data_IF_194002955933
#
_entry.id   IF_194002955933
#
_cell.length_a   1.000
_cell.length_b   1.000
_cell.length_c   1.000
_cell.angle_alpha   90.00
_cell.angle_beta   90.00
_cell.angle_gamma   90.00
#
_symmetry.space_group_name_H-M   'P 1'
#
loop_
_entity.id
_entity.type
_entity.pdbx_description
1 polymer ?
#
# COMPACT_ATOMS: atom_id res chain seq x y z
N UNK A 1 10.64 21.86 67.09
CA UNK A 1 11.02 20.82 66.20
C UNK A 1 10.41 21.16 65.01
N UNK A 2 11.14 21.77 64.32
CA UNK A 2 10.60 21.59 62.98
C UNK A 2 11.16 20.74 61.79
N UNK A 3 10.53 20.17 61.08
CA UNK A 3 10.33 18.84 60.04
C UNK A 3 10.18 19.79 59.04
N UNK A 4 12.18 19.55 58.38
CA UNK A 4 12.41 19.85 57.30
C UNK A 4 12.18 18.40 56.00
N UNK A 5 11.40 18.92 55.44
CA UNK A 5 10.63 17.95 54.12
C UNK A 5 12.08 18.25 52.85
N UNK A 6 12.73 17.52 52.81
CA UNK A 6 13.71 17.55 51.31
C UNK A 6 12.86 16.87 50.01
N UNK A 7 12.56 17.72 49.67
CA UNK A 7 12.10 17.40 47.98
C UNK A 7 13.38 16.95 47.02
N UNK A 8 13.51 15.48 47.00
CA UNK A 8 14.37 15.04 46.16
C UNK A 8 13.77 15.47 44.53
N UNK A 9 14.29 16.09 43.89
CA UNK A 9 14.20 16.28 42.33
C UNK A 9 14.88 15.04 41.53
N UNK A 10 14.19 13.94 41.31
CA UNK A 10 14.83 12.99 40.56
C UNK A 10 14.82 14.25 39.27
N UNK A 11 16.13 14.59 38.74
CA UNK A 11 16.81 14.85 37.23
C UNK A 11 16.45 13.23 36.42
N UNK A 12 15.51 12.88 35.58
CA UNK A 12 15.27 12.59 34.22
C UNK A 12 16.13 12.94 33.72
N UNK A 13 17.47 12.38 32.95
CA UNK A 13 18.17 12.80 31.99
C UNK A 13 17.12 12.64 30.40
N UNK A 14 16.52 13.25 29.85
CA UNK A 14 16.44 13.41 28.30
C UNK A 14 17.03 13.08 27.91
N UNK A 15 17.20 11.46 27.53
CA UNK A 15 18.15 10.90 26.46
C UNK A 15 17.26 11.52 25.47
N UNK A 16 17.97 12.78 24.24
CA UNK A 16 17.19 12.79 23.35
C UNK A 16 18.40 12.45 22.48
N UNK A 17 18.04 11.11 22.36
CA UNK A 17 18.57 10.05 21.28
C UNK A 17 18.55 11.23 20.10
N UNK A 18 19.97 11.69 19.31
CA UNK A 18 19.97 11.58 18.26
C UNK A 18 19.11 10.86 17.03
N UNK A 19 17.91 10.86 17.16
CA UNK A 19 17.67 10.06 15.67
C UNK A 19 18.07 10.61 14.63
N UNK A 20 19.13 9.67 14.32
CA UNK A 20 20.02 10.11 13.48
C UNK A 20 18.88 10.27 11.55
N UNK A 21 19.22 11.34 11.07
CA UNK A 21 17.87 11.76 9.76
C UNK A 21 17.43 10.32 9.01
N UNK A 22 16.36 9.95 8.47
CA UNK A 22 15.53 8.86 8.04
C UNK A 22 16.24 8.69 7.11
N UNK A 23 15.71 7.39 6.36
CA UNK A 23 15.93 7.59 4.82
C UNK A 23 15.98 8.09 3.71
N UNK A 24 14.05 8.92 4.03
CA UNK A 24 13.62 9.47 3.25
C UNK A 24 14.27 11.26 3.79
N UNK A 25 14.91 11.61 4.58
CA UNK A 25 15.50 12.75 4.74
C UNK A 25 16.85 13.57 4.22
N UNK A 26 17.05 12.04 4.01
CA UNK A 26 18.79 12.19 3.60
C UNK A 26 19.42 11.65 2.11
N UNK A 27 18.18 10.75 1.27
CA UNK A 27 18.17 11.01 -0.58
C UNK A 27 17.55 11.96 -0.93
N UNK A 28 18.57 12.65 -2.20
CA UNK A 28 18.34 13.70 -2.42
C UNK A 28 18.02 13.36 -4.17
N UNK A 29 17.81 14.55 -5.22
CA UNK A 29 17.75 14.28 -6.37
C UNK A 29 19.29 14.68 -7.06
N UNK A 30 20.18 15.06 -6.36
CA UNK A 30 21.22 14.83 -6.43
C UNK A 30 22.24 13.91 -6.29
N UNK A 31 21.67 12.96 -5.82
CA UNK A 31 22.12 11.40 -5.80
C UNK A 31 21.86 10.99 -7.15
N UNK A 32 20.78 11.03 -7.81
CA UNK A 32 20.64 10.40 -8.51
C UNK A 32 20.22 11.10 -10.76
N UNK A 33 21.00 11.25 -11.36
CA UNK A 33 20.98 11.71 -12.43
C UNK A 33 21.74 11.05 -14.28
N UNK A 34 20.07 10.61 -14.28
CA UNK A 34 20.84 10.48 -15.97
C UNK A 34 20.09 11.18 -16.74
N UNK A 35 20.61 11.81 -17.54
CA UNK A 35 19.99 12.96 -18.29
C UNK A 35 19.30 12.59 -19.15
N UNK A 36 19.59 11.41 -19.90
CA UNK A 36 18.66 10.75 -20.83
C UNK A 36 17.54 9.71 -20.79
N UNK A 37 17.49 9.32 -18.95
CA UNK A 37 16.33 8.84 -18.73
C UNK A 37 15.57 9.66 -18.28
N UNK A 38 16.43 10.53 -17.24
CA UNK A 38 15.33 12.05 -17.18
C UNK A 38 14.45 12.90 -17.48
N UNK A 39 15.11 12.74 -19.14
CA UNK A 39 14.05 13.50 -20.62
C UNK A 39 13.39 12.24 -20.73
N UNK A 40 13.33 10.95 -20.75
CA UNK A 40 12.34 10.06 -21.27
C UNK A 40 10.79 10.19 -20.17
N UNK A 41 11.77 10.21 -19.05
CA UNK A 41 10.27 10.49 -17.66
C UNK A 41 9.88 11.87 -17.90
N UNK A 42 10.47 12.71 -17.90
CA UNK A 42 9.61 14.41 -18.70
C UNK A 42 8.89 14.33 -19.61
N UNK A 43 9.14 13.62 -20.55
CA UNK A 43 8.71 13.43 -21.57
C UNK A 43 6.99 12.65 -21.60
N UNK A 44 7.33 11.77 -20.62
CA UNK A 44 5.89 10.76 -20.58
C UNK A 44 5.11 11.66 -19.66
N UNK A 45 6.02 12.61 -18.71
CA UNK A 45 5.06 13.29 -17.69
C UNK A 45 4.45 14.33 -18.50
N UNK A 46 4.84 14.92 -19.28
CA UNK A 46 4.05 15.92 -20.16
C UNK A 46 2.91 15.14 -21.47
N UNK A 47 3.29 14.16 -21.63
CA UNK A 47 2.23 13.60 -22.57
C UNK A 47 0.94 13.20 -21.81
N UNK A 48 1.17 12.83 -20.46
CA UNK A 48 -0.04 12.38 -19.40
C UNK A 48 -0.45 13.81 -18.91
N UNK A 49 0.10 14.77 -18.28
CA UNK A 49 -0.11 15.72 -18.12
C UNK A 49 0.02 15.56 -16.23
N UNK A 50 1.43 14.69 -16.06
CA UNK A 50 1.78 14.39 -14.28
C UNK A 50 2.34 15.47 -13.77
N UNK A 51 1.48 15.44 -12.49
CA UNK A 51 2.23 17.00 -12.03
C UNK A 51 3.77 16.25 -10.86
N UNK A 52 3.67 15.24 -10.71
CA UNK A 52 4.77 14.70 -9.91
C UNK A 52 4.97 13.00 -10.25
N UNK A 53 5.99 12.47 -10.14
CA UNK A 53 6.28 11.21 -10.37
C UNK A 53 7.97 10.81 -9.53
N UNK A 54 7.65 9.58 -8.30
CA UNK A 54 8.45 9.26 -7.63
C UNK A 54 9.22 7.98 -7.96
N UNK A 55 10.25 7.65 -8.55
CA UNK A 55 11.14 6.39 -9.33
C UNK A 55 12.14 5.78 -8.53
N UNK A 56 11.87 4.63 -7.97
CA UNK A 56 13.28 3.97 -7.33
C UNK A 56 13.42 2.45 -8.37
N UNK A 57 14.05 2.43 -8.15
CA UNK A 57 14.89 1.21 -9.01
C UNK A 57 16.29 0.60 -8.14
N UNK A 58 15.91 -0.91 -7.78
CA UNK A 58 16.61 -1.84 -6.84
C UNK A 58 16.68 -2.59 -7.96
N UNK A 59 18.28 -3.57 -7.83
CA UNK A 59 19.01 -4.12 -7.87
C UNK A 59 19.86 -5.57 -6.68
N UNK A 60 19.18 -6.61 -6.83
CA UNK A 60 19.72 -7.62 -5.54
C UNK A 60 20.13 -6.77 -4.38
N UNK A 61 18.76 -6.10 -4.10
CA UNK A 61 18.66 -5.29 -2.78
C UNK A 61 19.57 -4.20 -1.98
N UNK A 62 20.12 -3.98 -3.57
CA UNK A 62 20.63 -2.28 -3.47
C UNK A 62 19.86 -1.60 -4.01
N UNK A 63 20.05 -0.24 -3.62
CA UNK A 63 18.84 0.93 -4.26
C UNK A 63 19.88 1.65 -5.25
N UNK A 64 19.81 1.57 -6.49
CA UNK A 64 20.79 1.86 -7.36
C UNK A 64 20.49 3.70 -8.29
N UNK A 65 19.60 3.79 -8.28
CA UNK A 65 18.67 4.62 -8.73
C UNK A 65 17.38 5.48 -7.80
N UNK A 66 17.39 6.72 -7.57
CA UNK A 66 15.92 7.15 -6.81
C UNK A 66 15.87 8.73 -7.28
N UNK A 67 14.72 8.99 -7.31
CA UNK A 67 14.95 10.50 -7.92
C UNK A 67 12.97 10.96 -8.12
N UNK A 68 12.91 11.99 -7.55
CA UNK A 68 11.79 12.76 -8.04
C UNK A 68 11.49 13.42 -9.15
N UNK A 69 10.51 13.90 -9.82
CA UNK A 69 10.40 14.37 -10.79
C UNK A 69 9.05 15.41 -10.93
N UNK A 70 9.13 16.68 -11.37
CA UNK A 70 8.02 17.78 -11.11
C UNK A 70 7.55 18.09 -9.72
N UNK A 71 6.26 18.26 -9.15
CA UNK A 71 6.22 18.85 -8.23
C UNK A 71 5.17 18.05 -6.91
N UNK A 72 5.80 18.24 -6.05
CA UNK A 72 5.29 17.20 -5.05
C UNK A 72 4.27 17.89 -4.10
N UNK A 73 4.25 19.44 -4.30
CA UNK A 73 2.92 20.23 -4.04
C UNK A 73 2.82 22.09 -4.39
N UNK A 74 2.56 22.83 -4.76
CA UNK A 74 2.37 24.09 -5.23
C UNK A 74 4.27 23.99 -5.57
N UNK A 75 5.04 25.15 -5.09
CA UNK A 75 6.55 25.26 -5.69
C UNK A 75 7.27 24.11 -5.14
N UNK A 76 6.65 23.22 -4.31
CA UNK A 76 7.77 22.23 -3.30
C UNK A 76 8.10 21.18 -4.62
N UNK A 77 9.22 20.88 -5.05
CA UNK A 77 9.72 19.49 -6.04
C UNK A 77 9.76 18.17 -4.96
N UNK A 78 8.81 17.73 -6.32
CA UNK A 78 9.22 15.92 -6.06
C UNK A 78 10.75 15.55 -5.40
N UNK A 79 10.53 15.14 -4.52
CA UNK A 79 12.25 14.17 -3.83
C UNK A 79 11.72 12.60 -3.35
N UNK A 80 12.66 11.86 -3.44
CA UNK A 80 12.58 10.59 -3.26
C UNK A 80 11.90 10.11 -1.68
N UNK A 81 12.15 10.85 -0.82
CA UNK A 81 11.51 10.92 0.07
C UNK A 81 9.52 11.23 0.29
N UNK A 82 9.55 11.77 -0.97
CA UNK A 82 7.98 12.22 -0.80
C UNK A 82 7.33 11.44 -0.34
N UNK A 83 6.31 11.27 0.18
CA UNK A 83 5.42 10.26 0.89
C UNK A 83 3.98 10.38 0.09
N UNK A 84 3.67 9.18 -0.50
CA UNK A 84 2.91 9.04 -1.75
C UNK A 84 1.76 8.32 -1.36
N UNK A 85 0.60 8.05 -1.80
CA UNK A 85 -0.49 6.98 -1.52
C UNK A 85 -0.05 6.65 -2.65
N UNK A 86 0.30 4.27 -1.92
CA UNK A 86 0.11 3.42 -2.77
C UNK A 86 -1.03 2.99 -3.31
N UNK A 87 -1.99 3.12 -2.70
CA UNK A 87 -3.24 2.31 -3.39
C UNK A 87 -3.43 1.10 -3.01
N UNK A 88 -3.70 0.60 -4.28
CA UNK A 88 -3.58 -1.45 -4.08
C UNK A 88 -2.26 -1.63 -3.77
N UNK A 89 -0.97 -1.19 -3.88
CA UNK A 89 0.09 -1.51 -3.24
C UNK A 89 0.16 -1.86 -1.47
N UNK A 90 -0.57 -1.21 -1.32
CA UNK A 90 -0.75 -1.51 0.27
C UNK A 90 -1.25 -2.98 0.31
N UNK A 91 -1.88 -3.55 -0.70
CA UNK A 91 -2.29 -5.36 0.06
C UNK A 91 -1.02 -5.98 0.20
N UNK A 92 0.19 -5.45 -0.45
CA UNK A 92 0.79 -6.50 -0.82
C UNK A 92 1.64 -6.76 1.04
N UNK A 93 2.18 -5.36 1.74
CA UNK A 93 1.89 -5.34 2.74
C UNK A 93 1.08 -6.16 3.84
N UNK A 94 -0.40 -5.66 3.72
CA UNK A 94 -1.33 -6.91 4.40
C UNK A 94 -1.57 -8.30 4.35
N UNK A 95 -0.70 -9.10 2.96
CA UNK A 95 -0.22 -9.92 2.72
C UNK A 95 0.81 -10.77 3.40
N UNK A 96 2.18 -9.89 3.64
CA UNK A 96 3.08 -9.97 4.50
C UNK A 96 2.72 -10.52 6.06
N UNK A 97 1.90 -9.35 6.49
CA UNK A 97 1.38 -9.31 7.71
C UNK A 97 0.75 -10.69 7.90
N UNK A 98 -0.75 -11.02 7.07
CA UNK A 98 -1.23 -12.83 6.80
C UNK A 98 0.51 -13.50 7.29
N UNK A 99 1.33 -13.65 6.27
CA UNK A 99 2.21 -15.08 6.26
C UNK A 99 2.91 -14.65 8.01
N UNK A 100 3.21 -13.49 8.18
CA UNK A 100 3.79 -13.45 9.57
C UNK A 100 2.81 -14.09 10.24
N UNK A 101 1.76 -13.80 10.94
CA UNK A 101 0.90 -14.21 11.46
C UNK A 101 0.98 -16.08 11.09
N UNK A 102 1.37 -16.38 9.89
CA UNK A 102 1.02 -18.01 9.78
C UNK A 102 2.25 -18.64 10.20
N UNK A 103 3.44 -18.15 10.17
CA UNK A 103 4.94 -18.21 10.32
C UNK A 103 4.76 -18.14 12.28
N UNK A 104 4.11 -17.90 12.80
CA UNK A 104 3.49 -17.55 13.93
C UNK A 104 3.01 -18.48 14.61
N UNK A 105 2.57 -19.55 13.58
CA UNK A 105 1.27 -20.58 14.00
C UNK A 105 -0.15 -19.75 14.65
N UNK A 106 -0.23 -18.31 14.16
CA UNK A 106 -1.76 -17.89 14.76
C UNK A 106 -2.26 -18.19 13.90
N UNK A 107 -2.69 -18.58 12.44
CA UNK A 107 -3.28 -18.82 11.48
C UNK A 107 -2.56 -20.11 10.42
N UNK A 108 -3.68 -20.49 10.17
CA UNK A 108 -3.01 -21.14 8.65
C UNK A 108 -3.87 -20.83 7.52
N UNK A 109 -3.45 -21.04 6.25
CA UNK A 109 -4.12 -20.44 4.71
C UNK A 109 -5.65 -20.71 5.13
N UNK A 110 -6.12 -21.62 5.31
CA UNK A 110 -7.66 -22.75 5.24
C UNK A 110 -8.13 -22.12 6.60
N UNK A 111 -7.70 -21.15 7.65
CA UNK A 111 -8.55 -21.05 8.51
C UNK A 111 -9.56 -20.02 8.16
N UNK A 112 -10.78 -20.34 8.38
CA UNK A 112 -12.20 -20.00 8.06
C UNK A 112 -12.66 -18.26 8.64
N UNK A 113 -12.92 -17.54 7.97
CA UNK A 113 -12.96 -15.88 8.38
C UNK A 113 -14.17 -16.03 8.86
N UNK A 114 -15.37 -16.41 8.80
CA UNK A 114 -16.51 -16.66 9.65
C UNK A 114 -17.14 -17.80 10.35
N UNK A 115 -18.19 -17.90 11.12
CA UNK A 115 -18.38 -19.19 11.64
C UNK A 115 -17.96 -19.58 12.67
N UNK A 116 -18.56 -20.75 13.54
CA UNK A 116 -17.87 -21.03 14.90
C UNK A 116 -16.69 -21.58 14.88
N UNK A 117 -15.78 -21.50 14.08
CA UNK A 117 -14.24 -21.31 13.94
C UNK A 117 -13.69 -20.36 13.57
N UNK A 118 -14.13 -19.46 12.95
CA UNK A 118 -13.75 -18.22 11.76
C UNK A 118 -13.34 -17.40 13.17
N UNK A 119 -12.34 -16.57 12.39
CA UNK A 119 -11.47 -15.34 13.19
C UNK A 119 -12.63 -14.20 13.60
N UNK A 120 -13.76 -14.11 12.47
CA UNK A 120 -14.34 -12.70 12.66
C UNK A 120 -16.20 -13.09 13.13
N UNK A 121 -15.92 -13.69 13.96
CA UNK A 121 -17.56 -14.72 14.51
C UNK A 121 -18.45 -13.14 14.43
N UNK A 122 -18.04 -11.98 15.28
CA UNK A 122 -18.92 -11.18 15.92
C UNK A 122 -19.61 -10.99 14.62
N UNK A 123 -19.50 -11.04 13.18
CA UNK A 123 -20.17 -10.99 11.83
C UNK A 123 -21.10 -11.73 11.78
N UNK A 124 -21.22 -12.66 12.28
CA UNK A 124 -22.24 -14.46 11.87
C UNK A 124 -23.42 -13.62 12.24
N UNK A 125 -23.94 -13.24 13.04
CA UNK A 125 -25.38 -12.62 12.97
C UNK A 125 -25.94 -11.50 12.18
N UNK A 126 -25.12 -11.12 11.15
CA UNK A 126 -25.36 -10.21 10.28
C UNK A 126 -25.16 -10.99 9.09
N UNK A 127 -24.94 -12.03 8.70
CA UNK A 127 -24.54 -13.28 7.42
C UNK A 127 -26.02 -13.47 6.66
N UNK A 128 -26.51 -13.66 5.81
CA UNK A 128 -27.48 -13.97 5.13
C UNK A 128 -27.25 -15.32 3.95
N UNK A 129 -26.29 -15.16 3.74
CA UNK A 129 -25.69 -16.65 2.54
C UNK A 129 -24.96 -17.41 3.19
N UNK A 130 -24.98 -18.45 3.61
CA UNK A 130 -24.38 -19.66 4.62
C UNK A 130 -23.20 -20.01 3.48
N UNK A 131 -23.10 -19.57 2.50
CA UNK A 131 -21.75 -19.82 1.52
C UNK A 131 -20.70 -18.52 2.44
N UNK A 132 -20.35 -18.13 3.04
CA UNK A 132 -19.69 -17.00 3.72
C UNK A 132 -18.98 -17.65 5.17
N UNK A 133 -19.64 -19.01 5.77
CA UNK A 133 -18.83 -19.47 6.17
C UNK A 133 -17.98 -20.57 5.60
N UNK A 134 -17.66 -20.57 4.22
CA UNK A 134 -16.80 -21.23 3.32
C UNK A 134 -15.58 -20.59 2.98
N UNK A 135 -15.72 -19.25 3.15
CA UNK A 135 -14.52 -18.14 3.05
C UNK A 135 -13.35 -18.56 4.36
N UNK A 136 -12.04 -18.69 3.42
CA UNK A 136 -11.15 -19.04 4.15
C UNK A 136 -10.10 -17.78 4.18
N UNK A 137 -8.85 -17.60 4.61
CA UNK A 137 -7.71 -16.59 4.69
C UNK A 137 -7.06 -16.54 2.97
N UNK A 138 -6.56 -17.94 2.71
CA UNK A 138 -6.32 -17.89 1.20
C UNK A 138 -7.90 -17.05 0.33
N UNK A 139 -8.89 -17.70 0.21
CA UNK A 139 -9.99 -16.80 -0.50
C UNK A 139 -9.80 -15.06 -0.28
N UNK A 140 -9.61 -14.57 0.70
CA UNK A 140 -9.61 -13.40 0.52
C UNK A 140 -7.95 -12.56 0.15
N UNK A 141 -7.01 -13.37 0.15
CA UNK A 141 -5.92 -13.18 -0.35
C UNK A 141 -5.57 -12.97 -1.74
N UNK A 142 -6.68 -14.38 -2.41
CA UNK A 142 -6.34 -14.24 -4.27
C UNK A 142 -7.83 -13.89 -4.83
N UNK A 143 -8.77 -13.16 -3.65
CA UNK A 143 -10.16 -12.65 -4.55
C UNK A 143 -10.57 -13.45 -4.83
N UNK A 144 -11.07 -14.57 -4.03
CA UNK A 144 -11.71 -15.49 -4.55
C UNK A 144 -12.46 -15.76 -3.42
N UNK A 145 -13.27 -14.87 -2.56
CA UNK A 145 -14.13 -14.90 -1.37
C UNK A 145 -16.01 -14.95 -2.25
N UNK A 146 -15.83 -14.60 -3.51
CA UNK A 146 -17.46 -14.69 -3.92
C UNK A 146 -17.69 -13.29 -3.70
N UNK A 147 -16.99 -12.17 -3.82
CA UNK A 147 -17.44 -10.48 -3.44
C UNK A 147 -17.40 -10.40 -5.15
N UNK A 148 -18.33 -9.41 -5.15
CA UNK A 148 -18.29 -9.08 -6.61
C UNK A 148 -18.24 -7.50 -6.23
N UNK A 149 -17.92 -6.31 -7.80
CA UNK A 149 -18.14 -5.31 -7.77
C UNK A 149 -18.83 -5.23 -8.52
N UNK A 150 -20.29 -5.83 -9.04
CA UNK A 150 -21.57 -5.60 -9.92
C UNK A 150 -22.23 -4.14 -8.98
N UNK A 151 -22.06 -3.42 -9.96
CA UNK A 151 -22.71 -2.47 -9.33
C UNK A 151 -21.52 -1.38 -8.71
N UNK A 152 -20.22 -1.19 -8.65
CA UNK A 152 -19.13 -0.79 -8.34
C UNK A 152 -18.89 -0.81 -7.06
N UNK A 153 -17.86 -0.63 -6.41
CA UNK A 153 -16.67 -0.87 -5.39
C UNK A 153 -17.60 -0.66 -4.07
N UNK A 154 -18.20 -0.63 -3.39
CA UNK A 154 -18.70 -0.37 -2.08
C UNK A 154 -17.29 0.69 -1.51
N UNK A 155 -16.14 -0.33 -1.13
CA UNK A 155 -14.99 0.82 -0.36
C UNK A 155 -14.97 1.92 -1.27
N UNK A 156 -14.94 2.51 -2.41
CA UNK A 156 -14.97 3.27 -3.72
C UNK A 156 -16.36 4.34 -3.50
N UNK A 157 -17.45 3.81 -2.45
CA UNK A 157 -18.75 4.41 -2.29
C UNK A 157 -19.12 4.71 -1.52
N UNK A 158 -18.33 5.60 -0.35
CA UNK A 158 -18.96 6.22 0.97
C UNK A 158 -19.72 6.68 0.70
N UNK A 159 -20.33 7.98 0.28
CA UNK A 159 -21.42 8.46 0.33
C UNK A 159 -22.85 7.23 0.10
N UNK A 160 -22.48 6.55 -0.71
CA UNK A 160 -23.65 5.63 -0.81
C UNK A 160 -23.61 4.56 -0.14
N UNK A 161 -22.83 4.11 0.86
CA UNK A 161 -22.37 3.30 1.91
C UNK A 161 -23.26 4.32 3.17
N UNK A 162 -23.24 5.38 3.72
CA UNK A 162 -23.46 6.07 4.03
C UNK A 162 -25.32 6.20 3.98
N UNK A 163 -25.55 6.50 2.78
CA UNK A 163 -27.18 6.10 2.58
C UNK A 163 -27.65 4.94 3.31
N UNK A 164 -26.85 4.00 2.58
CA UNK A 164 -27.55 2.49 2.99
C UNK A 164 -27.46 2.01 4.81
N UNK A 165 -26.53 2.67 5.37
CA UNK A 165 -25.97 2.19 6.66
C UNK A 165 -27.09 2.73 7.33
N UNK A 166 -27.78 4.36 7.01
CA UNK A 166 -28.42 5.44 7.61
C UNK A 166 -27.19 6.21 8.44
N UNK A 167 -26.16 6.79 8.10
CA UNK A 167 -25.09 6.95 8.86
C UNK A 167 -24.91 8.41 8.40
N UNK A 168 -24.47 10.05 9.11
CA UNK A 168 -24.13 10.97 8.29
C UNK A 168 -23.03 10.98 8.71
N UNK A 169 -21.96 10.12 8.66
CA UNK A 169 -20.70 10.63 8.98
C UNK A 169 -20.06 9.21 8.29
N UNK A 170 -18.76 8.96 7.59
CA UNK A 170 -18.02 8.16 7.07
C UNK A 170 -18.34 6.70 7.76
N UNK A 171 -18.77 5.75 6.95
CA UNK A 171 -18.68 4.43 8.07
C UNK A 171 -17.45 3.79 8.19
N UNK A 172 -17.51 3.53 9.89
CA UNK A 172 -16.45 2.43 10.19
C UNK A 172 -16.91 1.13 9.50
N UNK A 173 -15.16 0.33 9.54
CA UNK A 173 -15.00 -0.78 9.05
C UNK A 173 -15.86 -1.65 9.68
N UNK A 174 -16.27 -1.46 10.86
CA UNK A 174 -17.20 -2.53 11.55
C UNK A 174 -18.75 -2.49 10.36
N UNK A 175 -19.21 -0.93 10.92
CA UNK A 175 -20.26 -0.68 9.92
C UNK A 175 -20.34 -1.12 8.86
N UNK A 176 -19.15 -1.09 8.09
CA UNK A 176 -19.01 -1.47 6.69
C UNK A 176 -19.45 -3.12 6.76
N UNK A 177 -18.43 -3.52 7.04
CA UNK A 177 -18.38 -5.15 7.03
C UNK A 177 -19.73 -5.74 7.90
N UNK A 178 -21.07 -5.10 8.71
CA UNK A 178 -22.15 -5.68 9.07
C UNK A 178 -22.67 -5.49 7.45
N UNK A 179 -23.17 -4.25 7.12
CA UNK A 179 -23.74 -4.10 5.88
C UNK A 179 -23.17 -4.98 4.58
N UNK A 180 -22.12 -5.03 3.89
CA UNK A 180 -21.27 -5.82 3.08
C UNK A 180 -22.13 -7.17 3.27
N UNK A 181 -21.82 -7.93 4.28
CA UNK A 181 -21.88 -9.75 5.25
C UNK A 181 -23.14 -9.88 4.66
N UNK A 182 -23.95 -8.91 4.59
CA UNK A 182 -25.58 -9.56 4.35
C UNK A 182 -26.22 -9.80 2.76
N UNK A 183 -25.08 -9.51 1.87
CA UNK A 183 -24.89 -9.72 0.35
C UNK A 183 -24.69 -10.86 0.33
N UNK A 184 -25.83 -11.16 -0.94
CA UNK A 184 -25.23 -12.58 -1.14
C UNK A 184 -24.24 -12.37 -2.27
N UNK A 185 -22.78 -14.05 -1.62
CA UNK A 185 -21.75 -14.02 -2.65
C UNK A 185 -22.24 -13.89 -4.03
N UNK A 186 -21.36 -13.88 -4.92
CA UNK A 186 -21.70 -14.00 -6.15
C UNK A 186 -21.41 -15.46 -7.16
N UNK A 187 -20.25 -16.14 -6.52
CA UNK A 187 -19.86 -17.45 -6.32
C UNK A 187 -19.43 -17.99 -5.62
N UNK A 188 -19.40 -19.03 -5.47
CA UNK A 188 -18.83 -20.27 -4.05
C UNK A 188 -17.55 -19.84 -3.93
N UNK A 189 -17.26 -19.27 -2.70
CA UNK A 189 -15.43 -19.67 -2.87
C UNK A 189 -14.65 -20.25 -2.67
N UNK A 190 -13.25 -19.49 -3.58
CA UNK A 190 -12.62 -20.66 -4.22
C UNK A 190 -13.01 -21.16 -5.28
N UNK A 191 -14.53 -21.08 -6.48
CA UNK A 191 -14.81 -21.68 -7.68
C UNK A 191 -14.47 -20.36 -8.61
N UNK A 192 -14.16 -19.29 -8.62
CA UNK A 192 -14.06 -18.40 -9.52
C UNK A 192 -13.24 -16.96 -9.04
N UNK A 193 -12.57 -15.90 -9.14
CA UNK A 193 -11.97 -15.10 -8.47
C UNK A 193 -12.96 -13.16 -9.41
N UNK A 194 -13.17 -12.36 -8.19
CA UNK A 194 -13.34 -11.19 -8.64
C UNK A 194 -12.38 -10.23 -7.62
N UNK A 195 -11.48 -9.07 -8.07
CA UNK A 195 -11.00 -8.46 -7.07
C UNK A 195 -11.74 -7.42 -5.92
N UNK A 196 -11.59 -7.96 -5.06
CA UNK A 196 -11.91 -7.33 -4.11
C UNK A 196 -11.39 -6.39 -3.00
N UNK A 197 -11.40 -4.90 -2.96
CA UNK A 197 -11.48 -4.38 -1.60
C UNK A 197 -11.24 -4.44 -0.05
N UNK A 198 -13.02 -5.56 -0.56
CA UNK A 198 -13.51 -5.81 0.97
C UNK A 198 -12.76 -6.89 1.45
N UNK A 199 -12.63 -7.92 1.13
CA UNK A 199 -11.74 -9.00 0.95
C UNK A 199 -10.37 -8.75 1.77
N UNK A 200 -9.86 -7.53 1.24
CA UNK A 200 -8.42 -7.03 2.35
C UNK A 200 -8.72 -5.97 3.25
N UNK A 201 -9.86 -5.25 3.58
CA UNK A 201 -10.52 -4.65 4.25
C UNK A 201 -10.36 -6.05 5.49
N UNK A 202 -10.96 -6.79 5.65
CA UNK A 202 -11.07 -8.04 6.03
C UNK A 202 -10.03 -8.77 6.58
N UNK A 203 -9.28 -8.87 5.55
CA UNK A 203 -7.77 -9.12 6.30
C UNK A 203 -7.10 -8.12 7.68
N UNK A 204 -7.24 -6.93 6.59
CA UNK A 204 -6.63 -5.88 8.41
C UNK A 204 -7.36 -6.18 9.66
N UNK A 205 -8.12 -6.43 9.61
CA UNK A 205 -9.38 -7.02 10.80
C UNK A 205 -9.14 -8.33 11.80
N UNK A 206 -8.93 -9.24 10.41
CA UNK A 206 -8.41 -10.46 10.69
C UNK A 206 -6.62 -9.99 11.61
N UNK A 207 -5.64 -9.29 11.42
CA UNK A 207 -4.82 -9.04 11.94
C UNK A 207 -5.39 -8.25 13.62
N UNK A 208 -6.18 -7.52 13.25
CA UNK A 208 -6.40 -6.77 14.21
C UNK A 208 -6.92 -7.35 15.57
N UNK A 209 -7.64 -8.43 14.97
CA UNK A 209 -8.52 -9.60 15.79
C UNK A 209 -7.59 -10.67 16.98
N UNK A 210 -6.14 -10.76 15.68
CA UNK A 210 -5.27 -11.92 16.32
C UNK A 210 -4.63 -11.18 17.16
N UNK A 211 -3.96 -10.12 17.20
CA UNK A 211 -3.13 -9.22 17.60
C UNK A 211 -3.67 -8.73 18.82
N UNK A 212 -4.93 -8.17 18.84
CA UNK A 212 -5.15 -7.45 19.91
C UNK A 212 -4.88 -6.11 19.35
N UNK A 213 -4.07 -5.49 18.57
CA UNK A 213 -3.93 -4.27 18.27
C UNK A 213 -4.03 -3.71 17.03
N UNK A 214 -4.55 -2.14 16.85
CA UNK A 214 -4.60 -1.66 15.99
C UNK A 214 -3.90 -1.85 14.67
N UNK A 215 -4.10 -1.94 13.25
CA UNK A 215 -3.64 -2.77 12.30
C UNK A 215 -2.38 -1.93 11.60
N UNK A 216 -2.81 -0.68 11.76
CA UNK A 216 -1.66 0.50 11.61
C UNK A 216 -0.32 0.01 12.86
N UNK A 217 -0.34 0.17 13.63
CA UNK A 217 0.54 -0.02 14.50
C UNK A 217 1.06 -1.62 14.80
N UNK A 218 0.37 -2.48 14.80
CA UNK A 218 0.95 -3.56 14.27
C UNK A 218 1.43 -3.91 13.11
N UNK A 219 1.67 -3.22 11.94
CA UNK A 219 1.90 -3.37 10.71
C UNK A 219 3.28 -2.31 10.68
N UNK A 220 3.45 -1.25 11.34
CA UNK A 220 4.52 -0.57 11.19
C UNK A 220 5.62 -1.15 12.39
N UNK A 221 5.73 -1.80 13.47
CA UNK A 221 6.12 -2.62 14.51
C UNK A 221 6.67 -3.42 13.75
N UNK A 222 5.81 -4.71 12.73
CA UNK A 222 6.54 -6.06 12.88
C UNK A 222 6.42 -6.00 11.32
N UNK A 223 6.02 -5.23 10.14
CA UNK A 223 6.67 -5.16 9.34
C UNK A 223 7.26 -4.49 8.70
N UNK A 224 7.04 -3.32 8.61
CA UNK A 224 7.68 -1.78 8.17
C UNK A 224 9.11 -1.80 8.62
N UNK A 225 8.91 -1.64 9.96
CA UNK A 225 10.22 -1.50 10.95
C UNK A 225 11.22 -2.23 10.96
N UNK A 226 11.18 -3.29 10.85
CA UNK A 226 11.76 -4.64 10.51
C UNK A 226 11.99 -4.73 8.78
N UNK A 227 12.16 -4.05 8.08
CA UNK A 227 11.98 -4.08 6.74
C UNK A 227 13.14 -2.23 6.99
N UNK A 228 13.41 -1.60 7.80
CA UNK A 228 14.10 0.01 7.72
C UNK A 228 13.05 0.76 7.38
N UNK A 229 12.09 0.74 7.56
CA UNK A 229 10.59 1.35 6.92
C UNK A 229 10.24 2.11 7.82
N UNK A 230 10.09 3.41 8.06
CA UNK A 230 9.80 4.17 9.17
C UNK A 230 8.80 5.36 9.13
N UNK A 231 8.79 5.78 7.76
CA UNK A 231 7.97 6.99 7.24
C UNK A 231 6.54 5.98 6.73
N UNK A 232 5.97 5.26 6.89
CA UNK A 232 4.74 4.65 6.38
C UNK A 232 3.65 4.70 7.61
N UNK A 233 2.48 5.48 6.77
CA UNK A 233 0.90 6.21 7.34
C UNK A 233 -0.12 5.51 7.25
N UNK A 234 -1.36 5.35 7.28
CA UNK A 234 -2.61 5.33 6.52
C UNK A 234 -2.93 6.65 6.55
N UNK A 235 -2.88 6.81 5.30
CA UNK A 235 -3.74 7.92 5.08
C UNK A 235 -5.13 9.11 5.15
N UNK A 236 -4.67 10.05 5.54
CA UNK A 236 -6.00 10.98 5.65
C UNK A 236 -6.82 11.57 4.34
N UNK A 237 -8.03 11.63 4.22
CA UNK A 237 -9.12 11.87 3.46
C UNK A 237 -9.06 13.07 2.85
N UNK A 238 -8.69 14.36 3.37
CA UNK A 238 -8.85 15.52 3.32
C UNK A 238 -7.27 16.20 3.12
N UNK A 239 -7.23 17.60 2.33
CA UNK A 239 -6.29 17.99 2.08
C UNK A 239 -5.28 18.06 3.39
N UNK A 240 -6.07 18.77 4.17
CA UNK A 240 -5.66 19.28 5.48
C UNK A 240 -5.15 17.93 6.67
N UNK A 241 -5.55 16.87 6.32
CA UNK A 241 -5.18 15.26 6.64
C UNK A 241 -3.32 15.04 6.33
N UNK A 242 -3.32 15.34 5.44
CA UNK A 242 -1.74 15.16 4.71
C UNK A 242 -0.95 15.24 5.75
N UNK A 243 0.08 13.94 6.18
CA UNK A 243 1.06 14.22 6.76
C UNK A 243 2.29 15.34 6.30
N UNK A 244 3.18 15.67 7.54
CA UNK A 244 4.40 16.18 6.82
C UNK A 244 5.38 15.59 5.77
N UNK A 245 5.88 15.97 4.61
CA UNK A 245 6.58 15.20 3.47
C UNK A 245 5.57 14.99 2.59
N UNK A 246 4.29 14.42 3.02
CA UNK A 246 2.76 14.19 1.79
C UNK A 246 2.96 14.66 0.61
N UNK A 247 2.78 14.12 -0.26
CA UNK A 247 2.31 15.15 -2.24
C UNK A 247 1.03 15.42 -1.72
N UNK A 248 0.75 16.56 -2.67
CA UNK A 248 -0.34 16.93 -3.20
C UNK A 248 -1.30 16.27 -4.38
N UNK A 249 -2.23 15.59 -4.38
CA UNK A 249 -2.78 14.80 -5.33
C UNK A 249 -3.30 15.17 -6.20
N UNK A 250 -3.14 15.09 -7.55
CA UNK A 250 -4.64 15.68 -8.59
C UNK A 250 -5.27 15.24 -9.37
N UNK A 251 -6.25 15.27 -9.85
CA UNK A 251 -7.10 14.91 -10.85
C UNK A 251 -6.77 14.90 -12.01
N UNK A 252 -7.20 14.02 -13.07
CA UNK A 252 -6.66 14.76 -14.27
C UNK A 252 -7.54 16.35 -14.79
N UNK A 253 -7.22 16.82 -15.95
CA UNK A 253 -7.35 18.02 -16.31
C UNK A 253 -8.88 18.27 -16.44
N UNK A 254 -9.77 16.96 -16.96
CA UNK A 254 -10.98 17.23 -17.24
C UNK A 254 -11.69 16.61 -16.01
N UNK A 255 -11.47 16.04 -15.01
CA UNK A 255 -12.19 15.45 -13.96
C UNK A 255 -12.86 16.85 -13.44
N UNK A 256 -14.39 16.18 -13.21
CA UNK A 256 -15.27 17.65 -12.25
C UNK A 256 -15.58 17.59 -10.98
N UNK A 257 -15.42 18.26 -10.18
CA UNK A 257 -15.66 18.10 -8.28
C UNK A 257 -16.24 17.17 -8.11
N UNK A 258 -16.84 16.51 -7.26
CA UNK A 258 -17.75 15.58 -6.61
C UNK A 258 -18.27 16.43 -5.13
N UNK A 259 -19.47 16.10 -4.59
CA UNK A 259 -19.92 16.39 -3.33
C UNK A 259 -18.93 15.58 -2.61
N UNK A 260 -18.37 15.99 -1.37
CA UNK A 260 -17.50 15.78 -0.44
C UNK A 260 -18.59 14.80 0.44
N UNK A 261 -18.17 13.22 0.56
CA UNK A 261 -18.92 12.88 2.11
C UNK A 261 -19.02 13.19 2.91
N UNK A 262 -18.42 14.26 3.38
CA UNK A 262 -18.50 15.03 4.43
C UNK A 262 -19.97 16.29 4.68
N UNK A 263 -20.04 16.27 3.21
CA UNK A 263 -21.02 17.46 3.37
C UNK A 263 -20.33 19.30 3.28
N UNK A 264 -18.80 19.11 3.43
CA UNK A 264 -18.37 20.40 2.89
C UNK A 264 -18.47 20.97 2.29
N UNK A 265 -19.15 20.61 0.67
CA UNK A 265 -19.25 20.67 0.00
C UNK A 265 -18.37 20.44 -2.01
N UNK A 266 -18.27 20.99 -2.39
CA UNK A 266 -17.65 20.64 -3.93
C UNK A 266 -16.19 20.00 -3.56
N UNK A 267 -15.63 19.20 -3.84
CA UNK A 267 -14.30 18.59 -3.76
C UNK A 267 -13.51 18.25 -4.72
N UNK A 268 -12.25 17.73 -4.93
CA UNK A 268 -11.25 17.56 -6.19
C UNK A 268 -11.86 15.80 -5.41
N UNK A 269 -11.90 15.05 -6.18
CA UNK A 269 -12.10 13.37 -5.88
C UNK A 269 -11.32 12.82 -4.99
N UNK A 270 -10.17 12.93 -5.13
CA UNK A 270 -9.21 12.50 -4.33
C UNK A 270 -8.85 13.34 -2.78
N UNK A 271 -9.64 14.39 -2.82
CA UNK A 271 -10.26 15.05 -1.26
C UNK A 271 -11.36 15.11 -1.04
N UNK A 272 -12.13 13.75 -0.29
CA UNK A 272 -13.48 13.95 0.06
C UNK A 272 -14.34 13.29 -1.10
N UNK A 273 -13.92 12.60 -1.81
CA UNK A 273 -14.65 11.39 -2.81
C UNK A 273 -15.06 10.35 -2.29
N UNK A 274 -13.76 9.90 -1.58
CA UNK A 274 -14.17 8.40 -0.46
C UNK A 274 -13.26 8.69 0.64
N UNK A 275 -13.79 7.64 1.51
CA UNK A 275 -12.92 7.80 2.47
C UNK A 275 -11.91 6.95 2.64
N UNK A 276 -10.87 7.03 2.64
CA UNK A 276 -9.07 6.37 2.32
C UNK A 276 -8.91 5.61 3.68
N UNK A 277 -9.40 6.04 4.43
CA UNK A 277 -8.66 5.20 6.35
C UNK A 277 -9.63 4.29 6.29
N UNK A 278 -10.91 4.03 5.85
CA UNK A 278 -12.00 2.84 5.62
C UNK A 278 -11.22 1.71 4.50
N UNK A 279 -10.07 1.98 3.72
CA UNK A 279 -9.70 0.91 2.97
C UNK A 279 -8.32 0.47 3.77
N UNK A 280 -8.21 0.82 4.73
CA UNK A 280 -7.66 0.05 5.68
C UNK A 280 -5.90 -0.70 4.90
N UNK A 281 -6.12 -2.24 5.43
CA UNK A 281 -5.26 -3.13 3.96
C UNK A 281 -5.28 -2.85 3.08
N UNK A 282 -6.87 -2.91 2.38
CA UNK A 282 -7.32 -2.74 1.29
C UNK A 282 -5.82 -1.71 -0.02
N UNK A 283 -5.72 -0.67 0.55
CA UNK A 283 -5.53 0.86 -0.24
C UNK A 283 -4.70 1.90 0.66
N UNK A 284 -4.99 2.06 1.82
CA UNK A 284 -4.86 3.34 2.52
C UNK A 284 -3.47 3.72 2.61
N UNK A 285 -2.10 2.77 2.60
CA UNK A 285 -0.74 3.15 2.88
C UNK A 285 -0.74 4.01 2.30
N UNK A 286 0.25 5.52 2.68
CA UNK A 286 1.53 5.95 2.08
C UNK A 286 3.10 5.72 2.56
N UNK A 287 3.52 6.28 1.78
CA UNK A 287 5.27 5.81 2.24
C UNK A 287 5.80 6.47 1.36
N UNK A 288 6.95 6.38 1.06
CA UNK A 288 8.06 6.57 -0.50
C UNK A 288 8.45 5.45 -1.20
N UNK A 289 9.21 5.83 -2.34
CA UNK A 289 9.75 4.69 -3.13
C UNK A 289 10.84 4.22 -2.74
N UNK A 290 11.70 4.99 -2.07
CA UNK A 290 12.96 4.22 -1.60
C UNK A 290 12.77 3.58 -0.49
N UNK A 291 12.04 3.68 0.26
CA UNK A 291 11.43 2.70 2.01
C UNK A 291 10.23 1.47 1.32
N UNK A 292 9.55 1.86 0.28
CA UNK A 292 9.09 0.85 -0.69
C UNK A 292 9.81 -0.72 -1.17
N UNK A 293 11.13 0.18 -1.30
CA UNK A 293 12.37 -0.25 -2.42
C UNK A 293 12.68 -1.31 -1.09
N UNK A 294 13.32 -1.14 0.01
CA UNK A 294 14.16 -1.64 1.08
C UNK A 294 12.51 -3.13 1.77
N UNK A 295 11.24 -2.41 1.71
CA UNK A 295 10.31 -3.37 2.05
C UNK A 295 9.95 -4.45 1.04
N UNK A 296 10.66 -4.41 -0.49
CA UNK A 296 10.54 -5.61 -1.65
C UNK A 296 12.20 -6.20 -1.09
N UNK A 297 13.00 -5.47 -0.83
CA UNK A 297 14.23 -6.69 -0.62
C UNK A 297 14.25 -7.33 0.76
N UNK A 298 12.88 -6.88 1.72
CA UNK A 298 12.86 -7.71 2.80
C UNK A 298 12.04 -9.30 2.60
N UNK A 299 11.58 -9.53 1.63
CA UNK A 299 10.14 -10.25 1.21
C UNK A 299 10.84 -10.74 -0.23
N UNK A 300 11.67 -10.61 -0.89
CA UNK A 300 12.01 -10.83 -2.31
C UNK A 300 12.61 -12.62 -2.79
N UNK A 301 13.13 -12.93 -1.87
CA UNK A 301 14.12 -14.35 -1.65
C UNK A 301 15.10 -13.93 -1.97
N UNK A 302 15.87 -12.99 -2.11
CA UNK A 302 17.31 -12.40 -2.74
C UNK A 302 17.32 -12.54 -1.21
N UNK A 303 19.42 -12.85 -1.14
CA UNK A 303 19.70 -13.47 0.35
C UNK A 303 20.68 -12.16 0.52
N UNK A 304 21.01 -11.00 -0.03
CA UNK A 304 21.97 -9.52 0.14
C UNK A 304 21.19 -9.23 1.22
N UNK A 305 19.99 -9.30 1.34
CA UNK A 305 18.73 -8.34 2.50
C UNK A 305 18.45 -9.89 3.52
N UNK A 306 18.18 -9.92 4.37
CA UNK A 306 17.44 -10.88 5.29
C UNK A 306 15.81 -10.84 5.24
N UNK A 307 15.35 -11.73 4.55
CA UNK A 307 13.91 -11.81 4.22
C UNK A 307 13.37 -11.91 5.53
N UNK A 308 12.04 -11.37 5.97
CA UNK A 308 11.44 -11.26 6.99
C UNK A 308 10.35 -12.32 7.10
N UNK A 309 9.57 -13.13 5.96
CA UNK A 309 9.09 -14.03 5.67
C UNK A 309 10.04 -15.30 5.06
N UNK A 310 9.79 -16.62 5.35
CA UNK A 310 10.71 -17.59 5.41
C UNK A 310 10.38 -17.66 3.67
N UNK A 311 11.49 -18.28 2.67
CA UNK A 311 11.71 -18.77 0.98
C UNK A 311 10.22 -19.14 1.26
N UNK A 312 9.86 -20.26 2.07
CA UNK A 312 8.37 -21.20 1.68
C UNK A 312 7.64 -20.11 1.56
N UNK A 313 7.38 -18.73 2.47
CA UNK A 313 6.57 -17.70 2.22
C UNK A 313 6.11 -17.13 1.12
N UNK A 314 7.80 -16.62 0.87
CA UNK A 314 7.62 -16.05 -0.60
C UNK A 314 7.38 -16.72 -1.50
N UNK A 315 7.80 -18.12 -1.59
CA UNK A 315 7.17 -18.96 -2.58
C UNK A 315 5.61 -18.78 -3.02
N UNK A 316 5.26 -19.48 -1.82
CA UNK A 316 3.82 -19.18 -1.63
C UNK A 316 2.90 -18.32 -2.11
N UNK A 317 3.81 -16.81 -2.04
CA UNK A 317 2.92 -15.53 -1.94
C UNK A 317 3.22 -15.20 -3.75
N UNK A 318 4.16 -15.78 -4.12
CA UNK A 318 4.85 -15.78 -5.94
C UNK A 318 4.56 -16.65 -6.75
N UNK A 319 3.67 -17.90 -6.16
CA UNK A 319 3.36 -19.52 -6.90
C UNK A 319 2.08 -18.58 -8.02
N UNK A 320 2.34 -18.97 -9.35
CA UNK A 320 1.57 -19.13 -10.04
C UNK A 320 0.50 -20.00 -10.26
N UNK A 321 -0.49 -20.45 -10.01
CA UNK A 321 -1.61 -21.51 -9.65
C UNK A 321 -2.33 -21.77 -10.98
N UNK A 322 -2.50 -20.13 -11.74
CA UNK A 322 -3.08 -20.72 -13.45
C UNK A 322 -2.88 -19.23 -13.71
N UNK A 323 -3.02 -18.88 -14.88
CA UNK A 323 -2.88 -17.38 -15.57
C UNK A 323 -4.34 -16.29 -15.09
N UNK A 324 -5.17 -17.19 -14.37
CA UNK A 324 -6.93 -16.84 -13.64
C UNK A 324 -6.78 -16.51 -12.25
N UNK A 325 -5.75 -17.26 -11.22
CA UNK A 325 -5.71 -17.07 -9.86
C UNK A 325 -4.81 -15.72 -9.87
N UNK A 326 -5.03 -14.85 -8.86
CA UNK A 326 -4.49 -14.09 -8.40
C UNK A 326 -2.80 -14.40 -7.46
N UNK A 327 -1.92 -14.20 -7.50
CA UNK A 327 -1.20 -14.56 -6.23
C UNK A 327 -1.26 -13.96 -4.79
N UNK A 328 -0.47 -14.25 -4.11
CA UNK A 328 -1.21 -13.89 -2.81
C UNK A 328 -0.58 -12.58 -2.70
N UNK A 329 -0.97 -11.14 -2.66
CA UNK A 329 -0.83 -9.84 -2.70
C UNK A 329 -0.14 -9.74 -3.94
N UNK A 330 0.31 -9.87 -4.74
CA UNK A 330 0.37 -9.84 -6.29
C UNK A 330 -0.68 -9.75 -6.89
N UNK A 331 -0.66 -8.99 -8.06
CA UNK A 331 -1.42 -8.84 -9.48
C UNK A 331 -1.03 -10.37 -10.26
N UNK A 332 -0.07 -10.16 -10.36
CA UNK A 332 0.27 -11.04 -11.91
C UNK A 332 1.98 -11.47 -11.04
N UNK A 333 2.15 -13.12 -11.20
CA UNK A 333 3.32 -13.25 -10.93
C UNK A 333 3.42 -14.69 -12.37
N UNK A 334 4.25 -14.04 -13.07
CA UNK A 334 4.47 -14.79 -14.25
C UNK A 334 5.62 -16.19 -14.33
N UNK A 335 5.39 -17.17 -14.98
CA UNK A 335 6.14 -18.25 -14.97
C UNK A 335 7.71 -18.29 -14.91
N UNK A 336 8.45 -16.81 -15.61
CA UNK A 336 9.73 -16.67 -15.85
C UNK A 336 10.02 -15.41 -14.63
N UNK A 337 9.50 -15.50 -13.30
CA UNK A 337 9.51 -14.91 -12.55
C UNK A 337 9.45 -13.31 -12.57
N UNK A 338 8.91 -12.63 -13.37
CA UNK A 338 8.27 -11.37 -13.27
C UNK A 338 7.33 -11.49 -12.32
N UNK A 339 7.40 -10.11 -11.39
CA UNK A 339 5.97 -9.57 -10.00
C UNK A 339 5.69 -8.32 -10.50
N UNK A 340 4.40 -8.64 -10.16
CA UNK A 340 3.75 -6.86 -10.91
C UNK A 340 2.72 -7.20 -9.50
N UNK A 341 2.82 -5.46 -9.00
CA UNK A 341 1.95 -5.20 -8.20
C UNK A 341 1.57 -3.48 -8.60
N UNK A 342 0.11 -3.43 -8.53
CA UNK A 342 -0.31 -2.00 -9.47
C UNK A 342 -1.34 -1.57 -7.89
N UNK A 343 -1.42 -0.41 -8.21
CA UNK A 343 -2.30 0.76 -7.33
C UNK A 343 -2.96 1.30 -8.12
N UNK A 344 -4.22 2.15 -7.70
CA UNK A 344 -4.85 3.45 -8.55
C UNK A 344 -6.30 3.62 -7.64
N UNK A 345 -5.81 4.80 -7.77
CA UNK A 345 -7.41 5.32 -7.06
C UNK A 345 -7.20 7.25 -7.25
N UNK A 346 -8.61 7.69 -7.31
CA UNK A 346 -8.29 9.58 -7.31
C UNK A 346 -7.05 10.11 -6.59
N UNK A 347 -6.74 10.24 -7.70
CA UNK A 347 -4.78 11.40 -7.30
C UNK A 347 -3.63 10.70 -7.54
N UNK A 348 -3.79 9.48 -7.51
CA UNK A 348 -2.15 8.24 -7.63
C UNK A 348 -2.67 7.36 -8.69
N UNK A 349 -1.25 6.57 -8.96
CA UNK A 349 -1.08 5.27 -9.94
C UNK A 349 0.36 5.05 -9.77
N UNK A 350 0.52 3.84 -8.96
CA UNK A 350 1.42 3.24 -8.10
C UNK A 350 1.84 1.87 -9.36
N UNK A 351 2.71 1.73 -9.30
CA UNK A 351 3.62 0.18 -10.19
C UNK A 351 4.99 -0.51 -9.17
N UNK A 352 5.19 -1.45 -8.63
CA UNK A 352 6.03 -2.42 -8.42
C UNK A 352 5.95 -3.51 -9.18
N UNK A 353 7.56 -3.80 -10.20
CA UNK A 353 7.64 -4.45 -10.69
C UNK A 353 9.25 -5.18 -10.59
N UNK A 354 9.27 -6.47 -10.17
CA UNK A 354 10.12 -7.14 -10.14
C UNK A 354 10.53 -8.05 -11.44
N UNK A 355 11.81 -7.68 -11.56
CA UNK A 355 12.03 -8.95 -12.86
C UNK A 355 12.90 -10.05 -12.02
N UNK A 356 12.95 -10.94 -13.37
CA UNK A 356 14.07 -12.15 -12.79
C UNK A 356 15.44 -12.38 -12.21
N UNK A 357 15.71 -11.44 -13.00
CA UNK A 357 17.18 -11.04 -12.33
C UNK A 357 17.95 -9.87 -11.47
N UNK A 358 16.49 -9.91 -10.76
CA UNK A 358 16.84 -9.37 -9.47
C UNK A 358 16.20 -8.11 -8.93
N UNK A 359 15.94 -7.74 -10.13
CA UNK A 359 15.72 -6.04 -10.41
C UNK A 359 14.36 -5.63 -9.95
N UNK A 360 14.19 -4.28 -9.20
CA UNK A 360 12.91 -4.11 -8.55
C UNK A 360 12.95 -2.48 -9.20
N UNK A 361 11.69 -2.10 -9.64
CA UNK A 361 11.20 -0.97 -10.81
C UNK A 361 9.92 -0.80 -9.43
N UNK A 362 10.07 0.57 -9.17
CA UNK A 362 9.18 1.50 -8.38
C UNK A 362 8.40 2.31 -8.92
N UNK A 363 7.48 2.71 -9.41
CA UNK A 363 7.07 3.98 -9.78
C UNK A 363 5.77 4.48 -9.23
N UNK A 364 5.64 5.74 -8.50
CA UNK A 364 4.60 6.20 -8.42
C UNK A 364 4.11 7.63 -8.66
N UNK A 365 2.64 7.80 -9.00
CA UNK A 365 2.67 9.45 -9.64
C UNK A 365 1.46 9.56 -8.64
N UNK A 366 1.46 11.33 -8.30
CA UNK A 366 0.32 11.80 -7.45
C UNK A 366 -0.40 12.53 -8.60
N UNK A 367 -0.68 12.05 -9.63
CA UNK A 367 -1.57 12.50 -10.54
C UNK A 367 -2.72 11.33 -10.93
N UNK A 368 -3.50 10.49 -10.92
CA UNK A 368 -4.66 10.48 -11.80
C UNK A 368 -4.66 10.90 -13.39
N UNK A 369 -5.02 9.73 -14.13
CA UNK A 369 -5.08 9.78 -15.84
C UNK A 369 -6.50 9.76 -16.06
N UNK A 370 -6.98 10.08 -16.72
CA UNK A 370 -8.60 9.18 -17.20
C UNK A 370 -8.74 7.87 -17.87
N UNK A 371 -7.40 7.37 -17.61
CA UNK A 371 -7.44 6.36 -18.19
C UNK A 371 -7.40 4.88 -16.69
N UNK A 372 -7.71 5.90 -15.54
CA UNK A 372 -7.84 5.36 -14.15
C UNK A 372 -6.83 3.93 -14.29
N UNK A 373 -7.48 2.48 -13.90
CA UNK A 373 -6.62 1.45 -13.32
C UNK A 373 -5.79 1.34 -14.41
N UNK A 374 -6.12 1.24 -15.80
CA UNK A 374 -5.80 1.40 -17.11
C UNK A 374 -4.20 1.89 -17.09
N UNK A 375 -4.16 2.95 -16.94
CA UNK A 375 -2.76 3.63 -16.94
C UNK A 375 -1.50 2.90 -16.10
N UNK A 376 -1.81 1.71 -15.55
CA UNK A 376 -0.78 0.90 -15.14
C UNK A 376 -0.08 0.22 -16.42
N UNK A 377 -0.68 -0.28 -17.22
CA UNK A 377 0.04 -0.59 -18.81
C UNK A 377 1.44 0.55 -19.35
N UNK A 378 0.91 1.76 -19.00
CA UNK A 378 1.30 2.73 -19.35
C UNK A 378 2.89 2.62 -18.83
N UNK A 379 2.95 2.66 -17.19
CA UNK A 379 3.74 3.16 -16.66
C UNK A 379 4.73 1.95 -16.95
N UNK A 380 4.36 0.50 -16.77
CA UNK A 380 4.71 -0.69 -16.86
C UNK A 380 5.62 -0.79 -17.99
N UNK A 381 4.85 0.00 -19.49
CA UNK A 381 5.50 -0.15 -20.82
C UNK A 381 6.50 1.13 -20.22
N UNK A 382 6.64 2.70 -19.53
CA UNK A 382 8.12 3.02 -19.80
C UNK A 382 8.96 2.59 -18.75
N UNK A 383 8.58 1.67 -17.57
CA UNK A 383 9.56 1.04 -16.66
C UNK A 383 10.47 0.11 -17.93
N UNK A 384 9.79 -0.66 -18.77
CA UNK A 384 10.55 -1.73 -19.32
C UNK A 384 11.44 -0.50 -20.44
N UNK A 385 10.85 0.20 -21.30
CA UNK A 385 11.66 0.85 -22.12
C UNK A 385 12.75 1.62 -21.13
N UNK A 386 12.18 2.14 -20.51
CA UNK A 386 13.32 2.37 -19.71
C UNK A 386 14.77 1.87 -18.75
N UNK A 387 14.24 0.68 -18.64
CA UNK A 387 14.96 -0.57 -18.13
C UNK A 387 16.07 -1.25 -19.96
N UNK A 388 15.39 -1.47 -20.97
CA UNK A 388 15.81 -1.55 -21.88
C UNK A 388 17.35 -0.73 -22.91
N UNK A 389 16.77 0.57 -22.22
CA UNK A 389 17.52 1.53 -22.75
C UNK A 389 19.29 1.94 -21.36
N UNK A 390 18.59 1.98 -20.30
CA UNK A 390 19.17 2.29 -19.69
C UNK A 390 20.33 1.50 -18.34
N UNK A 391 19.90 0.05 -18.12
CA UNK A 391 20.40 -0.97 -17.26
C UNK A 391 21.79 -0.82 -17.18
N UNK A 392 22.36 -0.69 -18.41
CA UNK A 392 23.79 -0.81 -18.33
C UNK A 392 24.32 0.10 -17.67
N UNK A 393 24.22 1.54 -17.59
CA UNK A 393 23.84 3.08 -17.21
C UNK A 393 23.79 3.14 -15.97
N UNK A 394 22.34 2.61 -15.13
CA UNK A 394 22.67 2.76 -13.46
C UNK A 394 23.68 2.44 -12.43
N UNK A 395 23.87 3.46 -11.55
CA UNK A 395 25.41 3.38 -10.83
C UNK A 395 25.19 2.57 -10.40
N UNK A 396 26.10 2.01 -9.89
CA UNK A 396 26.95 0.83 -9.24
C UNK A 396 27.34 1.13 -7.86
N UNK A 397 26.60 1.97 -7.06
CA UNK A 397 26.62 2.20 -5.52
C UNK A 397 24.84 2.03 -5.22
N UNK A 398 25.33 1.39 -3.80
CA UNK A 398 24.31 1.29 -2.83
C UNK A 398 23.79 2.39 -2.30
N UNK A 399 22.33 3.23 -2.96
CA UNK A 399 22.25 4.55 -1.68
C UNK A 399 21.76 4.26 -0.41
N UNK A 400 21.06 2.88 -0.34
CA UNK A 400 20.25 2.76 1.17
C UNK A 400 21.75 2.52 2.03
N UNK A 401 23.33 2.64 1.79
CA UNK A 401 24.48 2.64 2.62
C UNK A 401 24.82 3.97 2.48
N UNK A 402 24.84 4.75 1.07
CA UNK A 402 25.41 5.73 1.32
C UNK A 402 24.47 6.67 2.11
N UNK A 403 23.08 6.48 1.91
CA UNK A 403 22.70 7.60 3.23
C UNK A 403 22.34 7.24 4.59
N UNK A 404 22.98 5.97 4.97
CA UNK A 404 23.56 5.78 6.48
C UNK A 404 24.84 6.34 6.72
N UNK A 405 25.81 6.39 6.06
CA UNK A 405 27.04 6.91 6.52
C UNK A 405 27.59 8.51 6.44
N UNK A 406 26.24 9.55 6.07
CA UNK A 406 26.04 10.99 6.01
C UNK A 406 25.32 11.49 7.37
#
# INVERSE_FOLDING_TARGET
MKRIASILLLFLPLLAAAQGRGLNDRLTNDLSRLPAMDAVVDSFMNVWSLKGVSLSIMRNDSLLYTRGYGRADGARPMVPGTLLRMASVSKHLTAVGIMKLKERGKLVLDTPVFGPFGVLTEYDGYIKDDNYYLITVEHLLRHQAGFTQQGGDPMFSTAAMMREIGTSKAPTQEQLTRALVKRPLAYLPGTDQEYSNFGYLLLSMIIEKITGEPYEAWMQREVLSPAGCTDFHIAGNFYTDRFPGETRYHMHKEARPVNSYDGSGQAERCYGGIEIRGLSGAGAWIGSTPELARFIASIDGIPDVEDQISEFSVYQMTQRLSDEIFSLGWVDCTDDGEWTRTGSFSGTSALVKVFPDGECWILITNTSTWKGSRFSRDTGALCKNLRARFDDRLPARDLFTVAAND
#
